data_IF_445414866835
#
_entry.id   IF_445414866835
#
_cell.length_a   1.000
_cell.length_b   1.000
_cell.length_c   1.000
_cell.angle_alpha   90.00
_cell.angle_beta   90.00
_cell.angle_gamma   90.00
#
_symmetry.space_group_name_H-M   'P 1'
#
loop_
_entity.id
_entity.type
_entity.pdbx_description
1 polymer ?
#
# COMPACT_ATOMS: atom_id res chain seq x y z
N UNK A 1 -22.04 -41.87 0.73
CA UNK A 1 -21.70 -40.41 0.65
C UNK A 1 -22.66 -39.41 0.27
N UNK A 2 -23.04 -37.90 1.04
CA UNK A 2 -24.42 -37.48 1.08
C UNK A 2 -23.81 -36.32 0.22
N UNK A 3 -24.67 -35.58 -0.29
CA UNK A 3 -24.49 -34.04 -1.17
C UNK A 3 -24.07 -33.21 0.43
N UNK A 4 -24.47 -33.32 1.21
CA UNK A 4 -24.21 -32.24 2.51
C UNK A 4 -22.22 -32.27 3.01
N UNK A 5 -21.51 -33.54 2.52
CA UNK A 5 -20.22 -34.01 3.22
C UNK A 5 -19.83 -34.02 2.23
N UNK A 6 -20.36 -33.77 1.10
CA UNK A 6 -19.29 -33.49 -0.46
C UNK A 6 -19.26 -31.30 -0.26
N UNK A 7 -20.33 -30.86 -0.07
CA UNK A 7 -20.20 -29.42 0.03
C UNK A 7 -19.50 -28.71 1.01
N UNK A 8 -19.20 -29.64 2.15
CA UNK A 8 -18.07 -29.29 3.41
C UNK A 8 -16.90 -28.97 2.80
N UNK A 9 -16.51 -30.81 2.01
CA UNK A 9 -15.47 -31.06 1.38
C UNK A 9 -14.68 -29.71 0.36
N UNK A 10 -15.91 -29.75 -0.24
CA UNK A 10 -15.64 -28.62 -1.20
C UNK A 10 -15.06 -27.32 -0.79
N UNK A 11 -16.06 -26.90 -0.03
CA UNK A 11 -15.95 -25.28 0.89
C UNK A 11 -14.28 -25.78 1.22
N UNK A 12 -14.33 -26.70 2.54
CA UNK A 12 -12.86 -26.40 2.69
C UNK A 12 -11.94 -26.67 2.03
N UNK A 13 -11.65 -27.40 0.74
CA UNK A 13 -10.48 -27.56 -0.23
C UNK A 13 -10.79 -25.97 -0.97
N UNK A 14 -12.24 -25.11 -1.02
CA UNK A 14 -11.79 -24.01 -1.68
C UNK A 14 -10.95 -22.72 -0.96
N UNK A 15 -10.83 -23.12 0.17
CA UNK A 15 -10.29 -22.39 1.21
C UNK A 15 -9.03 -22.15 1.70
N UNK A 16 -8.26 -23.41 1.31
CA UNK A 16 -7.04 -23.72 1.12
C UNK A 16 -6.24 -23.43 0.06
N UNK A 17 -7.06 -22.59 -1.09
CA UNK A 17 -6.17 -22.07 -1.79
C UNK A 17 -6.21 -20.91 -2.20
N UNK A 18 -6.61 -19.93 -0.85
CA UNK A 18 -6.24 -18.84 -0.95
C UNK A 18 -4.92 -18.52 0.02
N UNK A 19 -3.87 -19.02 -0.57
CA UNK A 19 -2.70 -18.74 0.41
C UNK A 19 -2.08 -18.09 -0.64
N UNK A 20 -1.89 -17.18 -0.56
CA UNK A 20 -0.48 -16.25 -1.55
C UNK A 20 -0.07 -15.23 -1.26
N UNK A 21 -0.74 -14.30 -0.31
CA UNK A 21 -0.83 -12.69 -0.07
C UNK A 21 -0.27 -12.38 1.27
N UNK A 22 -0.17 -13.93 1.94
CA UNK A 22 0.22 -13.69 3.86
C UNK A 22 1.76 -13.83 3.96
N UNK A 23 2.04 -14.86 2.97
CA UNK A 23 3.82 -15.09 2.44
C UNK A 23 4.74 -14.04 2.55
N UNK A 24 4.42 -12.92 2.07
CA UNK A 24 5.44 -11.84 1.80
C UNK A 24 6.20 -11.36 3.71
N UNK A 25 4.79 -11.78 4.20
CA UNK A 25 5.12 -11.03 5.78
C UNK A 25 5.38 -11.99 6.86
N UNK A 26 5.42 -13.34 6.23
CA UNK A 26 6.40 -14.74 6.86
C UNK A 26 7.79 -14.68 6.92
N UNK A 27 8.12 -13.61 5.59
CA UNK A 27 9.92 -13.14 5.29
C UNK A 27 10.49 -11.85 6.37
N UNK A 28 9.22 -11.14 6.23
CA UNK A 28 10.17 -9.44 7.05
C UNK A 28 9.89 -10.00 8.29
N UNK A 29 9.32 -11.11 9.26
CA UNK A 29 9.34 -11.75 10.51
C UNK A 29 10.89 -12.87 10.57
N UNK A 30 11.37 -13.56 9.91
CA UNK A 30 12.58 -14.34 9.51
C UNK A 30 13.24 -13.31 9.38
N UNK A 31 14.12 -12.51 8.46
CA UNK A 31 14.79 -11.70 7.75
C UNK A 31 14.23 -10.20 7.75
N UNK A 32 14.17 -9.73 8.75
CA UNK A 32 13.86 -8.29 8.86
C UNK A 32 15.04 -7.12 8.22
N UNK A 33 16.17 -7.26 7.95
CA UNK A 33 17.25 -6.52 7.58
C UNK A 33 16.84 -6.84 5.85
N UNK A 34 17.18 -8.08 5.48
CA UNK A 34 17.19 -8.47 4.73
C UNK A 34 15.47 -8.40 3.54
N UNK A 35 13.97 -8.36 4.15
CA UNK A 35 12.82 -7.47 3.85
C UNK A 35 13.03 -5.91 3.69
N UNK A 36 13.79 -5.31 4.89
CA UNK A 36 13.58 -3.65 4.57
C UNK A 36 14.84 -3.34 3.51
N UNK A 37 15.93 -3.94 3.01
CA UNK A 37 16.18 -4.17 1.99
C UNK A 37 14.99 -4.14 0.51
N UNK A 38 15.04 -5.11 0.42
CA UNK A 38 13.75 -5.63 -0.80
C UNK A 38 12.85 -4.66 -1.14
N UNK A 39 12.36 -4.33 0.26
CA UNK A 39 11.13 -3.32 0.30
C UNK A 39 11.06 -1.77 1.16
N UNK A 40 12.29 -1.12 0.97
CA UNK A 40 12.77 0.28 1.65
C UNK A 40 11.70 1.02 1.88
N UNK A 41 10.06 1.04 0.92
CA UNK A 41 9.04 1.74 1.58
C UNK A 41 8.34 1.46 2.25
N UNK A 42 8.62 0.13 3.02
CA UNK A 42 7.64 -0.69 3.98
C UNK A 42 8.49 -0.69 5.45
N UNK A 43 7.74 -0.13 6.00
CA UNK A 43 8.55 -0.15 7.38
C UNK A 43 7.97 -1.29 8.46
N UNK A 44 9.18 -2.16 8.34
CA UNK A 44 8.86 -3.49 9.24
C UNK A 44 8.56 -3.66 10.66
N UNK A 45 8.85 -2.43 11.20
CA UNK A 45 8.77 -2.44 12.80
C UNK A 45 7.06 -1.78 13.05
N UNK A 46 6.51 -1.14 12.10
CA UNK A 46 5.29 -1.14 12.07
C UNK A 46 4.50 -1.84 11.13
N UNK A 47 5.06 -2.95 10.98
CA UNK A 47 3.78 -3.76 10.26
C UNK A 47 3.36 -3.54 8.87
N UNK A 48 4.72 -3.87 8.13
CA UNK A 48 4.80 -3.12 6.55
C UNK A 48 3.83 -1.96 6.20
N UNK A 49 3.46 -0.94 7.02
CA UNK A 49 2.90 0.15 6.65
C UNK A 49 4.24 0.98 6.07
N UNK A 50 2.78 1.58 4.80
CA UNK A 50 3.68 2.21 3.74
C UNK A 50 5.01 3.52 4.79
N UNK A 51 6.26 3.76 4.71
CA UNK A 51 6.73 4.29 4.87
C UNK A 51 6.48 6.55 4.19
N UNK A 52 7.05 7.44 5.36
CA UNK A 52 6.56 8.49 4.61
C UNK A 52 6.99 8.91 3.46
N UNK A 53 7.69 8.45 2.91
CA UNK A 53 8.33 8.25 1.40
C UNK A 53 7.70 7.60 0.10
N UNK A 54 7.22 6.15 1.18
CA UNK A 54 6.33 5.37 -0.06
C UNK A 54 4.92 5.79 -0.09
N UNK A 55 4.67 6.24 0.67
CA UNK A 55 3.20 7.32 0.58
C UNK A 55 3.34 8.61 -0.32
N UNK A 56 4.21 9.33 -0.16
CA UNK A 56 4.68 10.68 -1.10
C UNK A 56 4.68 9.82 -2.49
N UNK A 57 5.27 9.34 -2.75
CA UNK A 57 5.09 8.54 -4.13
C UNK A 57 3.70 7.50 -4.86
N UNK A 58 2.98 7.43 -3.83
CA UNK A 58 0.90 7.70 -3.97
C UNK A 58 0.46 8.60 -4.28
N UNK A 59 0.74 9.63 -3.48
CA UNK A 59 0.06 10.62 -3.68
C UNK A 59 -0.22 11.51 -4.79
N UNK A 60 -1.24 11.55 -5.29
CA UNK A 60 -1.52 12.16 -6.87
C UNK A 60 -1.07 13.41 -6.74
N UNK A 61 -0.25 14.13 -8.49
CA UNK A 61 0.14 14.90 -8.55
C UNK A 61 -0.26 16.61 -7.89
N UNK A 62 -1.49 16.40 -7.30
CA UNK A 62 -1.75 17.68 -6.44
C UNK A 62 -1.47 17.57 -4.84
N UNK A 63 -1.24 16.75 -4.05
CA UNK A 63 -0.35 16.49 -2.77
C UNK A 63 1.51 16.64 -2.80
N UNK A 64 1.80 16.86 -3.74
CA UNK A 64 2.96 17.72 -3.80
C UNK A 64 2.95 18.79 -3.76
N UNK A 65 3.72 19.78 -2.09
CA UNK A 65 3.52 20.86 -1.93
C UNK A 65 4.18 21.98 -3.44
N UNK A 66 3.42 22.94 -3.80
CA UNK A 66 4.06 23.60 -5.69
C UNK A 66 4.83 24.33 -4.85
N UNK A 67 6.02 23.76 -5.62
CA UNK A 67 7.68 24.47 -5.61
C UNK A 67 7.00 26.37 -6.28
N UNK A 68 5.70 26.67 -6.12
CA UNK A 68 5.66 28.01 -6.72
C UNK A 68 4.36 27.60 -6.58
N UNK A 69 3.44 28.57 -5.24
CA UNK A 69 1.65 28.77 -5.40
C UNK A 69 1.81 30.00 -6.40
N UNK A 70 0.75 29.74 -7.47
CA UNK A 70 0.11 30.54 -8.71
C UNK A 70 0.22 31.94 -7.74
N UNK A 71 1.24 32.64 -8.59
CA UNK A 71 1.23 33.99 -7.79
C UNK A 71 -0.06 34.66 -9.07
N UNK A 72 -1.20 34.63 -8.12
CA UNK A 72 -2.76 35.93 -8.86
C UNK A 72 -2.38 36.74 -8.82
N UNK A 73 -1.54 37.49 -9.42
CA UNK A 73 -1.40 38.63 -10.40
C UNK A 73 -2.43 38.80 -10.88
N UNK A 74 -3.50 39.30 -9.63
CA UNK A 74 -4.46 40.51 -10.22
C UNK A 74 -4.00 41.50 -10.47
N UNK A 75 -4.04 41.40 -12.15
CA UNK A 75 -3.90 43.02 -12.35
C UNK A 75 -5.17 43.30 -11.84
N UNK A 76 -4.89 44.71 -11.14
CA UNK A 76 -5.52 45.90 -10.76
C UNK A 76 -5.59 46.44 -11.75
N UNK A 77 -6.03 46.25 -12.83
CA UNK A 77 -6.73 47.30 -14.19
C UNK A 77 -7.40 48.42 -13.45
N UNK A 78 -7.32 49.48 -12.48
CA UNK A 78 -7.82 50.93 -12.09
C UNK A 78 -7.23 51.65 -12.43
N UNK A 79 -7.71 52.63 -13.43
CA UNK A 79 -7.84 53.82 -13.68
C UNK A 79 -6.42 54.90 -13.11
N UNK A 80 -5.95 55.76 -14.21
CA UNK A 80 -6.07 57.12 -14.61
C UNK A 80 -6.63 57.67 -15.80
#
# INVERSE_FOLDING_TARGET
MNAFKILIATALISTATLSSASAAWSFADQEPATYASMYPDRDVLNGGTLTPAGRMGLERPGGAAPVFGASRIHEHHWRR
#
